data_IF_248540670368
#
_entry.id   IF_248540670368
#
_cell.length_a   1.000
_cell.length_b   1.000
_cell.length_c   1.000
_cell.angle_alpha   90.00
_cell.angle_beta   90.00
_cell.angle_gamma   90.00
#
_symmetry.space_group_name_H-M   'P 1'
#
loop_
_entity.id
_entity.type
_entity.pdbx_description
1 polymer ?
#
# COMPACT_ATOMS: atom_id res chain seq x y z
N UNK A 1 -7.65 -47.31 -21.21
CA UNK A 1 -7.82 -48.12 -20.19
C UNK A 1 -6.93 -47.24 -18.85
N UNK A 2 -7.52 -46.75 -18.38
CA UNK A 2 -7.34 -46.33 -16.95
C UNK A 2 -6.85 -46.82 -15.95
N UNK A 3 -5.50 -46.77 -15.40
CA UNK A 3 -5.42 -47.44 -13.93
C UNK A 3 -4.33 -46.43 -13.29
N UNK A 4 -5.47 -45.24 -12.09
CA UNK A 4 -5.14 -44.83 -11.30
C UNK A 4 -4.50 -46.06 -10.55
N UNK A 5 -3.14 -45.86 -10.00
CA UNK A 5 -2.71 -46.09 -8.49
C UNK A 5 -2.82 -45.43 -7.47
N UNK A 6 -4.07 -44.99 -6.69
CA UNK A 6 -3.97 -44.23 -5.39
C UNK A 6 -3.21 -45.20 -3.93
N UNK A 7 -1.80 -44.48 -4.02
CA UNK A 7 -1.69 -45.12 -2.92
C UNK A 7 -2.29 -44.48 -1.38
N UNK A 8 -2.87 -45.47 -0.35
CA UNK A 8 -3.53 -44.63 0.47
C UNK A 8 -2.68 -44.36 1.76
N UNK A 9 -2.29 -42.65 2.02
CA UNK A 9 -2.22 -42.51 2.96
C UNK A 9 -3.20 -42.75 4.40
N UNK A 10 -2.60 -43.75 5.20
CA UNK A 10 -3.50 -44.21 6.39
C UNK A 10 -3.84 -42.76 7.11
N UNK A 11 -5.01 -42.16 7.18
CA UNK A 11 -5.44 -41.32 8.19
C UNK A 11 -5.55 -40.80 9.32
N UNK A 12 -5.22 -41.82 10.05
CA UNK A 12 -4.66 -42.21 11.16
C UNK A 12 -3.13 -41.01 11.25
N UNK A 13 -2.22 -41.15 10.62
CA UNK A 13 -0.61 -40.92 11.04
C UNK A 13 -0.90 -38.86 10.30
N UNK A 14 -2.46 -38.71 9.39
CA UNK A 14 -2.41 -37.40 9.19
C UNK A 14 -2.85 -36.88 10.15
N UNK A 15 -3.88 -37.11 10.87
CA UNK A 15 -4.41 -36.46 12.40
C UNK A 15 -3.85 -36.94 13.42
N UNK A 16 -2.75 -37.68 13.86
CA UNK A 16 -1.78 -37.25 14.96
C UNK A 16 -0.75 -36.48 14.71
N UNK A 17 -0.15 -36.00 13.47
CA UNK A 17 0.30 -34.88 12.74
C UNK A 17 -0.02 -33.64 12.87
N UNK A 18 -1.24 -33.44 12.82
CA UNK A 18 -1.96 -32.55 12.35
C UNK A 18 -2.13 -31.91 13.70
N UNK A 19 -2.80 -32.72 14.96
CA UNK A 19 -3.47 -32.64 16.28
C UNK A 19 -1.97 -31.56 16.60
N UNK A 20 -1.01 -32.10 16.43
CA UNK A 20 -0.06 -30.94 17.96
C UNK A 20 0.16 -29.65 17.12
N UNK A 21 0.25 -29.55 15.89
CA UNK A 21 -0.13 -27.90 14.93
C UNK A 21 -0.60 -27.12 15.39
N UNK A 22 -2.13 -27.67 15.91
CA UNK A 22 -3.30 -27.26 15.76
C UNK A 22 -3.57 -26.74 17.40
N UNK A 23 -3.07 -27.76 18.37
CA UNK A 23 -2.91 -27.85 20.03
C UNK A 23 -2.07 -26.28 19.97
N UNK A 24 -0.71 -26.64 19.82
CA UNK A 24 -0.09 -25.25 20.40
C UNK A 24 -0.60 -23.65 19.55
N UNK A 25 -0.71 -23.54 18.37
CA UNK A 25 -1.61 -22.81 17.90
C UNK A 25 -2.77 -22.08 19.03
N UNK A 26 -3.86 -23.43 19.36
CA UNK A 26 -5.37 -22.83 19.81
C UNK A 26 -4.51 -22.64 20.98
N UNK A 27 -3.51 -23.15 21.96
CA UNK A 27 -2.94 -22.37 23.21
C UNK A 27 -2.90 -21.08 23.09
N UNK A 28 -1.58 -20.82 22.33
CA UNK A 28 -1.45 -19.24 21.81
C UNK A 28 -2.48 -18.33 21.88
N UNK A 29 -3.49 -18.57 21.03
CA UNK A 29 -4.62 -18.08 20.66
C UNK A 29 -5.28 -18.37 21.52
N UNK A 30 -5.46 -19.22 22.93
CA UNK A 30 -6.55 -18.94 24.08
C UNK A 30 -6.25 -18.03 24.98
N UNK A 31 -4.88 -18.31 25.13
CA UNK A 31 -3.96 -17.18 26.15
C UNK A 31 -4.55 -15.09 25.88
N UNK A 32 -3.87 -15.35 24.69
CA UNK A 32 -4.23 -14.00 24.49
C UNK A 32 -6.01 -13.73 24.16
N UNK A 33 -6.93 -14.76 23.89
CA UNK A 33 -7.99 -14.82 24.08
C UNK A 33 -8.53 -14.61 25.34
N UNK A 34 -7.88 -14.88 26.47
CA UNK A 34 -8.66 -14.66 27.79
C UNK A 34 -8.47 -13.59 28.21
N UNK A 35 -7.17 -13.47 27.78
CA UNK A 35 -6.68 -11.60 28.36
C UNK A 35 -7.80 -10.79 27.68
N UNK A 36 -7.53 -10.72 26.15
CA UNK A 36 -8.98 -9.73 25.89
C UNK A 36 -10.59 -10.34 26.62
N UNK A 37 -10.76 -11.44 26.40
CA UNK A 37 -12.10 -11.76 27.50
C UNK A 37 -12.15 -11.11 28.75
N UNK A 38 -11.17 -10.85 29.49
CA UNK A 38 -10.75 -10.14 31.37
C UNK A 38 -10.97 -9.02 30.83
N UNK A 39 -10.60 -8.10 29.78
CA UNK A 39 -10.54 -6.59 29.56
C UNK A 39 -11.67 -6.54 29.38
N UNK A 40 -12.72 -7.22 28.59
CA UNK A 40 -14.14 -7.07 28.05
C UNK A 40 -15.11 -7.16 29.58
N UNK A 41 -14.46 -8.25 30.38
CA UNK A 41 -15.33 -8.72 31.93
C UNK A 41 -15.07 -7.21 32.72
N UNK A 42 -13.94 -7.59 32.83
CA UNK A 42 -13.45 -6.03 33.37
C UNK A 42 -14.21 -4.37 32.91
N UNK A 43 -15.17 -4.74 32.02
CA UNK A 43 -15.52 -3.16 31.72
C UNK A 43 -14.54 -2.04 30.85
N UNK A 44 -13.64 -2.48 30.88
CA UNK A 44 -12.34 -1.31 30.56
C UNK A 44 -12.42 -0.51 29.42
N UNK A 45 -13.60 -1.42 28.59
CA UNK A 45 -13.89 -0.59 27.37
C UNK A 45 -14.60 0.75 27.55
N UNK A 46 -16.02 0.18 28.67
CA UNK A 46 -17.22 1.03 28.69
C UNK A 46 -16.91 1.71 29.72
N UNK A 47 -15.61 2.49 30.21
CA UNK A 47 -16.25 3.28 31.42
C UNK A 47 -13.98 3.60 31.31
N UNK A 48 -13.78 4.91 31.18
CA UNK A 48 -12.57 5.64 30.70
C UNK A 48 -12.45 5.89 32.37
N UNK A 49 -13.01 5.91 33.21
CA UNK A 49 -11.75 6.03 34.79
C UNK A 49 -11.39 4.44 35.01
N UNK A 50 -11.82 3.35 34.63
CA UNK A 50 -11.49 2.05 34.78
C UNK A 50 -10.29 2.06 34.01
N UNK A 51 -10.76 1.97 32.47
CA UNK A 51 -9.33 2.48 31.48
C UNK A 51 -8.20 3.01 32.07
N UNK A 52 -8.18 4.06 32.69
CA UNK A 52 -6.79 4.93 33.57
C UNK A 52 -6.68 3.80 34.56
N UNK A 53 -7.52 3.46 35.40
CA UNK A 53 -6.64 2.72 36.41
C UNK A 53 -5.81 1.45 36.23
N UNK A 54 -6.59 0.82 34.97
CA UNK A 54 -5.48 -0.13 33.90
C UNK A 54 -4.45 0.38 33.61
N UNK A 55 -4.47 1.25 32.74
CA UNK A 55 -3.59 1.79 31.51
C UNK A 55 -3.49 3.18 31.95
N UNK A 56 -2.56 3.27 32.82
CA UNK A 56 -2.48 4.96 33.34
C UNK A 56 -1.67 5.97 32.57
N UNK A 57 -0.93 5.24 31.77
CA UNK A 57 0.51 5.80 30.55
C UNK A 57 -0.34 5.84 29.18
N UNK A 58 -1.89 5.40 29.01
CA UNK A 58 -2.19 6.08 27.90
C UNK A 58 -3.11 7.51 27.93
N UNK A 59 -3.03 7.96 29.28
CA UNK A 59 -4.04 9.14 29.51
C UNK A 59 -3.21 9.93 30.42
N UNK A 60 -1.62 9.83 30.38
CA UNK A 60 -0.95 10.86 31.31
C UNK A 60 -0.09 11.83 29.83
N UNK A 61 -0.40 13.18 29.64
CA UNK A 61 0.64 14.02 28.57
C UNK A 61 1.94 12.95 29.07
N UNK A 62 2.89 13.20 28.04
CA UNK A 62 4.86 12.99 28.49
C UNK A 62 4.98 14.30 29.40
N UNK A 63 5.20 14.31 30.76
CA UNK A 63 5.95 14.77 31.11
C UNK A 63 6.87 14.62 31.20
N UNK A 64 8.34 15.11 31.23
CA UNK A 64 9.62 14.73 30.94
C UNK A 64 10.45 14.63 32.30
N UNK A 65 11.18 13.12 32.19
CA UNK A 65 11.95 12.66 33.13
C UNK A 65 11.40 12.13 34.24
N UNK A 66 11.68 10.25 34.48
CA UNK A 66 12.53 9.61 34.82
C UNK A 66 12.86 8.63 33.84
N UNK A 67 13.88 8.55 34.10
CA UNK A 67 14.61 6.96 33.41
C UNK A 67 14.55 5.58 34.18
N UNK A 68 14.14 4.59 33.38
CA UNK A 68 14.65 3.24 33.08
C UNK A 68 14.06 3.14 31.74
N UNK A 69 14.43 2.60 30.69
CA UNK A 69 13.89 2.00 29.38
C UNK A 69 14.76 2.15 28.30
N UNK A 70 16.00 2.95 27.86
CA UNK A 70 16.81 2.85 26.74
C UNK A 70 17.64 1.81 26.98
N UNK A 71 17.06 0.34 27.21
CA UNK A 71 18.25 -0.50 27.17
C UNK A 71 17.30 -1.71 25.87
N UNK A 72 17.29 -2.02 25.05
CA UNK A 72 17.56 -3.19 24.19
C UNK A 72 17.80 -2.59 22.52
N UNK A 73 17.43 -1.28 22.23
CA UNK A 73 17.55 -0.71 20.96
C UNK A 73 19.61 -0.26 20.51
N UNK A 74 19.99 -0.64 21.32
CA UNK A 74 21.30 0.09 21.02
C UNK A 74 22.83 -1.05 20.76
N UNK A 75 22.44 -2.40 20.38
CA UNK A 75 23.34 -3.45 20.29
C UNK A 75 23.20 -4.05 18.74
N UNK A 76 22.97 -3.22 17.43
CA UNK A 76 22.83 -3.39 16.38
C UNK A 76 23.42 -2.73 15.25
N UNK A 77 23.84 -1.20 15.55
CA UNK A 77 24.41 -0.49 14.80
C UNK A 77 26.32 0.32 14.93
N UNK A 78 27.14 -0.70 15.24
CA UNK A 78 28.44 -0.10 15.78
C UNK A 78 29.90 -0.74 15.42
N UNK A 79 29.56 -1.63 14.24
CA UNK A 79 30.61 -1.79 14.01
C UNK A 79 31.14 -1.70 12.44
N UNK A 80 31.86 -0.90 11.74
CA UNK A 80 33.16 -0.68 10.17
C UNK A 80 33.28 0.60 10.07
N UNK A 81 33.50 1.62 11.20
CA UNK A 81 33.81 2.75 10.28
C UNK A 81 34.94 3.38 11.99
N UNK A 82 36.22 2.58 12.23
CA UNK A 82 36.78 3.32 13.02
C UNK A 82 38.47 2.60 12.89
N UNK A 83 38.84 2.78 11.60
CA UNK A 83 40.41 2.14 11.13
C UNK A 83 40.60 2.34 10.24
N UNK A 84 41.28 3.03 9.20
CA UNK A 84 42.80 4.19 9.76
C UNK A 84 42.65 5.07 8.92
N UNK A 85 42.77 6.47 9.77
CA UNK A 85 43.81 7.14 9.06
C UNK A 85 45.02 7.59 9.70
N UNK A 86 46.06 7.96 8.86
CA UNK A 86 47.32 8.24 9.41
C UNK A 86 48.54 8.71 8.26
N UNK A 87 48.87 9.22 8.11
CA UNK A 87 49.28 10.26 6.73
C UNK A 87 50.89 9.88 6.58
N UNK A 88 51.46 9.16 5.32
CA UNK A 88 52.59 9.45 5.12
C UNK A 88 53.44 9.07 3.56
N UNK A 89 53.94 9.96 3.16
CA UNK A 89 54.15 10.53 1.36
C UNK A 89 55.01 9.28 0.90
N UNK A 90 55.02 9.25 -0.60
CA UNK A 90 55.70 9.85 -2.03
C UNK A 90 55.56 9.48 -3.04
N UNK A 91 55.75 10.18 -4.10
CA UNK A 91 55.88 9.63 -5.22
C UNK A 91 56.72 8.85 -5.88
N UNK A 92 56.41 9.16 -7.70
CA UNK A 92 55.32 8.78 -8.16
C UNK A 92 55.61 7.99 -9.27
N UNK A 93 54.42 7.37 -10.39
CA UNK A 93 54.93 6.81 -11.93
C UNK A 93 53.74 6.88 -12.52
N UNK A 94 53.77 6.76 -13.55
CA UNK A 94 52.70 6.72 -14.81
C UNK A 94 51.79 5.86 -14.86
N UNK A 95 50.79 5.58 -15.80
CA UNK A 95 50.45 6.23 -16.77
C UNK A 95 49.03 5.90 -16.90
N UNK A 96 48.30 6.56 -18.34
CA UNK A 96 47.12 6.96 -18.69
C UNK A 96 46.25 5.79 -18.47
N UNK A 97 44.75 5.88 -18.58
CA UNK A 97 43.99 5.98 -19.75
C UNK A 97 42.67 6.68 -19.36
N UNK A 98 42.05 6.82 -20.50
CA UNK A 98 40.41 7.74 -20.50
C UNK A 98 39.39 6.33 -19.78
N UNK A 99 38.22 7.02 -19.17
CA UNK A 99 36.61 6.60 -19.76
C UNK A 99 36.05 7.78 -19.09
N UNK A 100 35.28 7.74 -19.87
CA UNK A 100 33.82 8.36 -20.13
C UNK A 100 32.80 7.39 -19.49
N UNK A 101 32.22 7.39 -18.45
CA UNK A 101 31.20 7.11 -17.95
C UNK A 101 30.23 7.57 -18.14
N UNK A 102 28.85 7.82 -18.72
CA UNK A 102 27.69 7.82 -19.06
C UNK A 102 26.90 7.53 -17.71
N UNK A 103 26.09 8.58 -17.70
CA UNK A 103 25.15 8.82 -16.56
C UNK A 103 23.84 8.06 -16.08
N UNK A 104 23.92 6.95 -15.15
CA UNK A 104 23.03 6.61 -14.26
C UNK A 104 22.03 7.16 -13.47
N UNK A 105 20.86 7.54 -13.96
CA UNK A 105 19.57 8.19 -13.16
C UNK A 105 19.19 7.26 -11.52
N UNK A 106 19.83 7.95 -10.37
CA UNK A 106 19.43 7.57 -9.27
C UNK A 106 17.92 7.49 -9.30
N UNK A 107 17.00 7.00 -8.73
CA UNK A 107 15.51 6.72 -8.38
C UNK A 107 15.92 7.44 -6.96
N UNK A 108 15.56 8.34 -6.54
CA UNK A 108 15.53 9.01 -4.88
C UNK A 108 14.36 8.34 -4.34
N UNK A 109 14.68 6.89 -3.29
CA UNK A 109 13.81 7.39 -2.61
C UNK A 109 13.48 8.23 -1.75
N UNK A 110 12.48 8.93 -2.01
CA UNK A 110 11.68 9.74 -1.22
C UNK A 110 10.98 9.04 0.29
N UNK A 111 11.57 9.38 1.35
CA UNK A 111 11.05 8.91 2.52
C UNK A 111 9.61 10.37 2.97
N UNK A 112 8.72 9.58 2.66
CA UNK A 112 7.43 10.40 2.85
C UNK A 112 6.78 10.46 4.24
N UNK A 113 7.19 11.00 5.38
CA UNK A 113 6.33 11.04 6.46
C UNK A 113 5.03 11.04 6.58
N UNK A 114 4.42 10.49 7.50
CA UNK A 114 3.10 10.26 7.89
C UNK A 114 2.45 12.19 8.07
N UNK A 115 1.74 12.45 7.59
CA UNK A 115 0.68 13.14 7.56
C UNK A 115 -1.02 12.98 7.07
N UNK A 116 -1.79 12.66 8.02
CA UNK A 116 -3.45 12.34 7.81
C UNK A 116 -4.03 13.93 7.33
N UNK A 117 -3.87 14.00 5.99
CA UNK A 117 -5.59 14.57 5.53
C UNK A 117 -5.57 13.82 3.78
N UNK A 118 -6.87 13.99 3.28
CA UNK A 118 -7.11 13.65 1.91
C UNK A 118 -7.41 12.25 0.98
N UNK A 119 -8.58 11.84 1.91
CA UNK A 119 -8.83 10.88 1.37
C UNK A 119 -9.75 11.38 0.05
N UNK A 120 -9.31 11.55 -1.39
CA UNK A 120 -9.17 12.09 -2.26
C UNK A 120 -8.97 11.12 -3.51
N UNK A 121 -10.31 10.62 -4.22
CA UNK A 121 -9.84 10.06 -5.57
C UNK A 121 -8.38 9.03 -5.55
N UNK A 122 -7.95 8.43 -4.67
CA UNK A 122 -7.08 7.37 -4.59
C UNK A 122 -7.82 6.16 -5.28
N UNK A 123 -7.68 6.01 -6.42
CA UNK A 123 -7.80 4.54 -7.39
C UNK A 123 -6.82 4.51 -7.90
N UNK A 124 -5.97 3.75 -6.46
CA UNK A 124 -4.74 2.79 -6.76
C UNK A 124 -4.78 1.87 -7.49
N UNK A 125 -3.87 1.85 -8.74
CA UNK A 125 -4.03 0.81 -9.65
C UNK A 125 -2.96 -0.31 -9.01
N UNK A 126 -4.37 -1.60 -8.59
CA UNK A 126 -3.36 -2.70 -7.67
C UNK A 126 -2.43 -3.11 -8.65
N UNK A 127 -1.22 -3.49 -8.51
CA UNK A 127 -0.31 -4.19 -9.72
C UNK A 127 -0.67 -5.13 -9.29
N UNK A 128 -0.62 -5.96 -10.52
CA UNK A 128 -0.66 -8.12 -11.04
C UNK A 128 0.90 -8.13 -10.57
N UNK A 129 1.01 -8.37 -9.19
CA UNK A 129 1.96 -9.45 -8.61
C UNK A 129 1.30 -10.83 -8.14
N UNK A 130 2.57 -12.01 -8.63
CA UNK A 130 2.56 -12.75 -7.81
C UNK A 130 2.70 -12.35 -6.40
N UNK A 131 2.81 -13.18 -5.63
CA UNK A 131 3.21 -13.35 -3.91
C UNK A 131 4.58 -13.98 -4.13
N UNK A 132 5.93 -13.39 -3.72
CA UNK A 132 6.87 -13.66 -3.89
C UNK A 132 7.71 -14.68 -3.56
N UNK A 133 6.71 -15.62 -2.78
CA UNK A 133 7.51 -16.54 -2.62
C UNK A 133 7.26 -17.79 -3.63
N UNK A 134 5.88 -17.79 -4.27
CA UNK A 134 5.73 -18.26 -5.63
C UNK A 134 6.49 -17.47 -6.74
N UNK A 135 6.54 -16.29 -7.14
CA UNK A 135 7.50 -15.86 -7.96
C UNK A 135 8.82 -15.86 -8.07
N UNK A 136 9.47 -16.15 -6.96
CA UNK A 136 11.17 -17.09 -6.78
C UNK A 136 10.94 -18.33 -7.13
N UNK A 137 10.02 -18.91 -6.60
CA UNK A 137 10.45 -20.10 -7.14
C UNK A 137 9.64 -20.51 -8.33
N UNK A 138 9.37 -19.82 -8.86
CA UNK A 138 9.19 -19.76 -10.21
C UNK A 138 9.99 -19.48 -11.06
N UNK A 139 11.03 -18.30 -10.86
CA UNK A 139 12.09 -18.21 -11.53
C UNK A 139 13.65 -19.29 -10.66
N UNK A 140 13.22 -19.32 -9.41
CA UNK A 140 13.91 -20.73 -9.42
C UNK A 140 14.31 -21.91 -10.15
N UNK A 141 13.14 -22.25 -10.67
CA UNK A 141 12.86 -23.57 -11.21
C UNK A 141 12.88 -22.94 -12.92
N UNK A 142 13.03 -21.96 -13.42
CA UNK A 142 13.23 -21.76 -14.60
C UNK A 142 14.80 -21.70 -15.04
N UNK A 143 15.24 -20.86 -14.14
CA UNK A 143 17.14 -21.11 -13.89
C UNK A 143 17.22 -22.37 -14.32
N UNK A 144 17.14 -23.50 -13.20
CA UNK A 144 17.61 -24.57 -12.80
C UNK A 144 17.07 -25.70 -14.64
N UNK A 145 15.80 -25.09 -14.88
CA UNK A 145 15.63 -25.84 -16.25
C UNK A 145 16.17 -25.70 -17.22
N UNK A 146 16.54 -24.01 -17.50
CA UNK A 146 17.65 -23.75 -18.07
C UNK A 146 19.23 -24.12 -18.30
N UNK A 147 19.64 -23.87 -16.92
CA UNK A 147 21.00 -24.43 -17.08
C UNK A 147 20.63 -26.04 -17.69
N UNK A 148 20.14 -26.56 -17.03
CA UNK A 148 19.81 -28.02 -17.46
C UNK A 148 19.91 -28.17 -18.99
N UNK A 149 19.30 -27.35 -19.76
CA UNK A 149 19.06 -27.69 -21.36
C UNK A 149 20.20 -26.84 -21.57
N UNK A 150 20.75 -25.90 -21.49
CA UNK A 150 21.76 -25.45 -22.41
C UNK A 150 23.09 -26.39 -21.62
N UNK A 151 23.26 -27.28 -20.43
CA UNK A 151 24.43 -28.62 -20.01
C UNK A 151 23.74 -29.64 -21.49
N UNK A 152 22.99 -29.89 -22.00
CA UNK A 152 22.27 -30.99 -22.32
C UNK A 152 22.97 -30.36 -23.96
N UNK A 153 22.95 -29.40 -24.45
CA UNK A 153 23.33 -28.69 -25.76
C UNK A 153 24.94 -28.75 -25.51
N UNK A 154 25.52 -28.29 -24.38
CA UNK A 154 26.86 -28.15 -24.40
C UNK A 154 27.38 -29.73 -24.71
N UNK A 155 26.48 -30.41 -24.30
CA UNK A 155 27.01 -32.09 -24.10
C UNK A 155 26.86 -32.70 -25.99
N UNK A 156 26.36 -31.86 -26.51
CA UNK A 156 25.87 -32.23 -28.02
C UNK A 156 26.76 -31.73 -29.01
N UNK A 157 27.02 -30.06 -28.88
CA UNK A 157 27.10 -29.44 -30.06
C UNK A 157 28.60 -29.20 -29.37
N UNK A 158 28.99 -28.57 -27.97
CA UNK A 158 30.28 -28.03 -27.45
C UNK A 158 31.13 -28.50 -26.96
N UNK A 159 31.23 -29.96 -27.09
CA UNK A 159 31.93 -31.53 -25.96
C UNK A 159 33.77 -30.43 -25.85
N UNK A 160 34.09 -29.76 -26.44
CA UNK A 160 35.41 -29.59 -26.76
C UNK A 160 35.95 -28.49 -25.46
N UNK A 161 34.65 -27.35 -25.27
CA UNK A 161 34.67 -26.31 -24.93
C UNK A 161 34.19 -27.15 -22.91
N UNK A 162 32.88 -28.15 -23.36
CA UNK A 162 32.61 -28.37 -21.84
C UNK A 162 34.03 -29.34 -21.36
N UNK A 163 34.94 -30.24 -22.13
CA UNK A 163 36.04 -31.03 -21.76
C UNK A 163 37.12 -30.16 -21.08
N UNK A 164 37.92 -28.65 -21.61
CA UNK A 164 38.50 -27.89 -21.42
C UNK A 164 37.98 -26.93 -20.16
N UNK A 165 36.57 -26.79 -19.87
CA UNK A 165 36.27 -25.82 -18.56
C UNK A 165 35.98 -26.95 -17.72
N UNK A 166 36.09 -28.26 -17.66
CA UNK A 166 35.83 -28.90 -16.53
C UNK A 166 34.19 -28.73 -16.35
N UNK A 167 33.31 -28.55 -17.15
CA UNK A 167 32.00 -28.52 -17.17
C UNK A 167 31.30 -29.73 -16.93
N UNK A 168 31.38 -30.89 -16.06
CA UNK A 168 31.38 -31.55 -15.59
C UNK A 168 29.59 -32.34 -15.26
N UNK A 169 29.29 -31.20 -14.80
CA UNK A 169 27.51 -31.43 -14.44
C UNK A 169 27.21 -29.82 -14.33
N UNK A 170 25.84 -29.74 -14.83
CA UNK A 170 24.50 -28.83 -15.23
C UNK A 170 24.76 -27.58 -13.64
N UNK A 171 24.98 -27.72 -12.51
CA UNK A 171 25.33 -26.94 -11.74
C UNK A 171 26.73 -26.70 -11.66
N UNK A 172 27.81 -27.01 -12.64
CA UNK A 172 29.05 -26.27 -12.91
C UNK A 172 28.98 -25.18 -13.35
N UNK A 173 27.91 -24.55 -14.25
CA UNK A 173 27.79 -23.58 -15.14
C UNK A 173 26.06 -23.11 -15.16
N UNK A 174 26.60 -21.34 -14.60
CA UNK A 174 25.93 -20.61 -14.06
C UNK A 174 24.92 -19.90 -15.61
N UNK A 175 24.02 -19.13 -15.90
CA UNK A 175 23.36 -18.70 -17.04
C UNK A 175 23.81 -17.75 -17.98
N UNK A 176 25.37 -16.67 -16.64
CA UNK A 176 25.67 -15.61 -17.38
C UNK A 176 26.44 -16.57 -18.16
N UNK A 177 26.98 -17.20 -17.81
CA UNK A 177 28.26 -17.85 -18.86
C UNK A 177 27.81 -19.03 -19.74
N UNK A 178 26.70 -19.23 -19.56
CA UNK A 178 26.00 -19.49 -20.94
C UNK A 178 25.54 -18.92 -21.68
N UNK A 179 25.14 -17.70 -21.40
CA UNK A 179 24.92 -16.43 -22.29
C UNK A 179 26.42 -15.43 -22.99
N UNK A 180 27.45 -15.74 -21.97
CA UNK A 180 28.23 -15.42 -22.90
C UNK A 180 28.79 -16.36 -24.01
N UNK A 181 29.04 -17.73 -23.57
CA UNK A 181 29.64 -18.86 -24.73
C UNK A 181 28.29 -19.04 -25.73
N UNK A 182 26.88 -19.34 -25.77
CA UNK A 182 25.98 -19.19 -26.65
C UNK A 182 26.43 -17.42 -27.68
N UNK A 183 26.65 -16.36 -26.81
CA UNK A 183 26.85 -15.56 -27.69
C UNK A 183 27.52 -15.21 -28.84
N UNK A 184 28.76 -16.30 -28.55
CA UNK A 184 29.87 -16.23 -29.66
C UNK A 184 29.31 -17.03 -31.14
N UNK A 185 30.03 -15.90 -32.31
CA UNK A 185 29.18 -16.57 -33.51
C UNK A 185 30.06 -18.28 -33.82
N UNK A 186 28.91 -18.94 -34.40
CA UNK A 186 28.59 -20.38 -34.50
C UNK A 186 28.70 -21.10 -33.27
N UNK A 187 28.22 -20.83 -31.80
CA UNK A 187 28.40 -21.77 -30.94
C UNK A 187 26.60 -21.75 -30.71
N UNK A 188 26.05 -21.46 -31.83
CA UNK A 188 24.32 -21.29 -31.34
C UNK A 188 23.78 -21.08 -32.81
N UNK A 189 22.93 -21.89 -33.26
CA UNK A 189 22.12 -21.47 -34.76
C UNK A 189 20.65 -21.00 -34.46
N UNK A 190 21.20 -19.21 -34.07
CA UNK A 190 19.70 -18.17 -33.55
C UNK A 190 18.61 -18.66 -34.74
N UNK A 191 17.47 -18.97 -34.34
CA UNK A 191 15.80 -18.77 -35.29
C UNK A 191 14.48 -18.14 -34.45
N UNK A 192 15.64 -17.07 -33.52
CA UNK A 192 14.49 -16.66 -33.28
C UNK A 192 13.60 -15.60 -33.66
N UNK A 193 12.43 -15.88 -32.55
CA UNK A 193 10.71 -14.21 -33.05
C UNK A 193 11.37 -13.31 -33.12
N UNK A 194 11.73 -12.67 -34.17
CA UNK A 194 12.22 -11.19 -34.32
C UNK A 194 12.62 -10.41 -32.93
N UNK A 195 13.29 -11.38 -31.83
CA UNK A 195 14.42 -10.73 -31.40
C UNK A 195 16.11 -11.17 -31.55
N UNK A 196 16.88 -10.39 -31.69
CA UNK A 196 18.12 -10.50 -31.37
C UNK A 196 18.66 -11.28 -30.35
N UNK A 197 19.62 -12.00 -30.54
CA UNK A 197 20.16 -13.41 -29.53
C UNK A 197 20.89 -12.49 -28.66
N UNK A 198 21.58 -11.58 -28.96
CA UNK A 198 22.04 -10.81 -27.89
C UNK A 198 20.80 -10.36 -26.74
N UNK A 199 19.50 -10.33 -26.92
CA UNK A 199 18.98 -9.35 -26.17
C UNK A 199 18.20 -10.00 -25.82
N UNK A 200 18.07 -11.81 -25.92
CA UNK A 200 17.71 -12.97 -25.21
C UNK A 200 18.60 -13.92 -24.30
N UNK A 201 19.90 -13.47 -24.81
CA UNK A 201 21.58 -13.80 -23.59
C UNK A 201 21.40 -12.70 -22.74
N UNK A 202 20.96 -11.42 -23.05
CA UNK A 202 20.85 -10.58 -21.41
C UNK A 202 19.98 -10.90 -21.05
N UNK A 203 18.51 -11.37 -21.21
CA UNK A 203 17.40 -11.51 -20.55
C UNK A 203 17.68 -12.90 -19.62
N UNK A 204 18.42 -13.64 -20.40
CA UNK A 204 18.85 -14.90 -19.97
C UNK A 204 19.84 -15.23 -18.57
N UNK A 205 21.00 -13.99 -19.00
CA UNK A 205 21.41 -13.95 -17.62
C UNK A 205 21.39 -12.83 -16.48
N UNK A 206 19.80 -12.17 -16.73
CA UNK A 206 19.35 -11.06 -15.61
C UNK A 206 18.08 -12.13 -15.54
N UNK A 207 18.08 -13.52 -15.90
CA UNK A 207 16.79 -14.35 -14.94
C UNK A 207 17.69 -15.00 -13.77
N UNK A 208 19.02 -15.41 -14.09
CA UNK A 208 19.97 -15.56 -13.01
C UNK A 208 20.21 -14.70 -11.65
N UNK A 209 20.37 -13.05 -12.39
CA UNK A 209 20.53 -11.78 -11.37
C UNK A 209 19.28 -11.56 -10.40
N UNK A 210 17.92 -11.82 -10.78
CA UNK A 210 16.78 -11.51 -10.23
C UNK A 210 16.44 -13.17 -9.29
N UNK A 211 17.29 -14.10 -9.80
CA UNK A 211 16.95 -15.32 -8.95
C UNK A 211 17.75 -15.34 -7.89
N UNK A 212 19.28 -14.96 -7.75
CA UNK A 212 20.47 -15.61 -6.54
C UNK A 212 19.88 -13.88 -6.16
N UNK A 213 19.94 -12.73 -6.54
CA UNK A 213 19.30 -11.54 -5.46
C UNK A 213 17.96 -11.64 -5.34
N UNK A 214 17.51 -12.53 -5.47
CA UNK A 214 15.22 -12.21 -4.83
C UNK A 214 15.20 -10.70 -4.93
N UNK A 215 15.01 -10.85 -6.18
CA UNK A 215 14.47 -9.05 -6.80
C UNK A 215 13.36 -9.57 -7.45
N UNK A 216 12.48 -8.43 -6.77
CA UNK A 216 10.71 -8.73 -7.12
C UNK A 216 11.12 -8.00 -8.87
N UNK A 217 10.24 -8.70 -9.80
CA UNK A 217 9.81 -8.61 -11.02
C UNK A 217 8.40 -8.38 -11.18
N UNK A 218 7.78 -7.55 -11.85
CA UNK A 218 6.79 -7.06 -12.50
C UNK A 218 5.72 -8.36 -13.45
N UNK A 219 4.60 -8.26 -13.82
CA UNK A 219 3.93 -9.36 -14.51
C UNK A 219 4.62 -9.42 -16.02
N UNK A 220 5.17 -8.13 -16.79
CA UNK A 220 5.91 -7.97 -17.82
C UNK A 220 7.05 -8.69 -17.90
N UNK A 221 8.13 -8.47 -17.12
CA UNK A 221 9.14 -8.87 -16.47
C UNK A 221 8.85 -10.29 -16.82
N UNK A 222 8.45 -10.32 -15.77
CA UNK A 222 8.15 -12.07 -15.46
C UNK A 222 7.69 -12.71 -16.71
N UNK A 223 7.09 -12.65 -17.50
CA UNK A 223 6.44 -13.09 -18.59
C UNK A 223 7.09 -12.44 -20.09
N UNK A 224 8.22 -11.61 -19.85
CA UNK A 224 9.27 -11.60 -20.81
C UNK A 224 10.76 -12.37 -20.51
N UNK A 225 10.90 -13.01 -19.41
CA UNK A 225 11.66 -14.09 -18.82
C UNK A 225 11.73 -15.22 -19.04
N UNK A 226 9.90 -15.71 -19.38
CA UNK A 226 9.69 -16.96 -19.56
C UNK A 226 9.55 -16.74 -21.21
N UNK A 227 9.18 -16.01 -21.94
CA UNK A 227 9.38 -16.23 -23.12
C UNK A 227 10.34 -15.95 -24.38
N UNK A 228 11.57 -15.20 -23.39
CA UNK A 228 12.98 -15.37 -23.53
C UNK A 228 13.74 -16.70 -23.30
N UNK A 229 13.46 -17.36 -22.36
CA UNK A 229 14.01 -18.60 -22.37
C UNK A 229 13.01 -19.90 -22.86
N UNK A 230 11.95 -19.35 -23.46
CA UNK A 230 11.24 -20.51 -24.52
C UNK A 230 11.75 -20.53 -25.36
N UNK A 231 12.27 -19.14 -25.89
CA UNK A 231 12.80 -18.69 -27.45
C UNK A 231 14.63 -19.38 -27.63
N UNK A 232 15.12 -19.47 -26.10
CA UNK A 232 16.58 -20.26 -26.11
C UNK A 232 16.21 -21.35 -26.11
N UNK A 233 15.45 -22.39 -25.28
CA UNK A 233 15.02 -23.93 -25.21
C UNK A 233 14.50 -24.02 -26.67
N UNK A 234 13.88 -23.30 -27.54
CA UNK A 234 13.76 -24.22 -28.82
C UNK A 234 14.74 -24.30 -29.88
N UNK A 235 16.20 -22.98 -29.67
CA UNK A 235 17.28 -22.66 -30.30
C UNK A 235 18.04 -23.96 -29.98
N UNK A 236 18.29 -24.12 -28.72
CA UNK A 236 18.95 -25.45 -27.95
C UNK A 236 18.46 -26.77 -28.38
N UNK A 237 17.62 -26.46 -29.59
CA UNK A 237 16.78 -27.86 -29.93
C UNK A 237 16.58 -29.21 -29.23
N UNK A 238 16.14 -28.59 -27.88
CA UNK A 238 15.56 -29.62 -26.90
C UNK A 238 14.09 -29.45 -26.69
N UNK A 239 13.12 -30.19 -27.24
CA UNK A 239 11.87 -30.09 -27.03
C UNK A 239 11.00 -30.49 -25.91
N UNK A 240 12.08 -31.56 -24.98
CA UNK A 240 11.00 -31.19 -23.57
C UNK A 240 11.65 -30.41 -22.66
N UNK A 241 12.46 -29.61 -22.53
CA UNK A 241 12.44 -28.74 -22.04
C UNK A 241 11.76 -27.36 -22.64
N UNK A 242 11.72 -27.64 -23.84
CA UNK A 242 10.48 -26.30 -24.28
C UNK A 242 9.42 -26.40 -24.56
N UNK A 243 8.89 -27.86 -24.17
CA UNK A 243 7.63 -27.96 -23.35
C UNK A 243 7.20 -27.93 -22.30
N UNK A 244 7.89 -28.21 -21.53
CA UNK A 244 8.20 -27.58 -20.12
C UNK A 244 8.26 -26.09 -19.67
N UNK A 245 8.97 -25.50 -20.40
CA UNK A 245 9.09 -24.06 -20.26
C UNK A 245 7.95 -23.13 -20.74
N UNK A 246 7.28 -23.80 -22.08
CA UNK A 246 6.35 -23.08 -22.85
C UNK A 246 4.85 -23.57 -21.59
N UNK A 247 4.60 -24.68 -21.24
CA UNK A 247 4.12 -25.01 -20.24
C UNK A 247 3.67 -24.14 -19.31
N UNK A 248 5.10 -23.91 -18.27
CA UNK A 248 5.11 -22.96 -17.08
C UNK A 248 5.31 -21.53 -17.42
N UNK A 249 4.89 -21.09 -18.74
CA UNK A 249 4.32 -19.74 -19.20
C UNK A 249 3.15 -20.21 -19.59
N UNK A 250 2.74 -20.12 -19.65
CA UNK A 250 0.80 -20.42 -20.23
C UNK A 250 0.52 -20.55 -19.15
N UNK A 251 0.73 -21.34 -17.73
CA UNK A 251 0.48 -21.35 -16.41
C UNK A 251 0.66 -20.20 -15.88
N UNK A 252 1.79 -19.74 -15.70
CA UNK A 252 2.17 -18.22 -15.37
C UNK A 252 1.24 -16.64 -15.47
N UNK A 253 0.87 -17.04 -17.35
CA UNK A 253 -0.05 -16.03 -18.14
C UNK A 253 -1.02 -16.04 -17.76
N UNK A 254 -1.92 -17.27 -17.54
CA UNK A 254 -3.48 -17.84 -16.86
C UNK A 254 -3.21 -17.48 -15.52
N UNK A 255 -2.93 -17.65 -14.60
CA UNK A 255 -2.60 -17.11 -13.27
C UNK A 255 -2.42 -15.37 -13.09
N UNK A 256 -2.02 -14.62 -13.82
CA UNK A 256 -1.33 -13.46 -14.47
C UNK A 256 -2.50 -12.77 -14.86
N UNK A 257 -3.03 -13.46 -15.59
CA UNK A 257 -4.28 -12.38 -16.22
C UNK A 257 -5.99 -12.90 -15.63
N UNK A 258 -5.27 -13.85 -14.28
CA UNK A 258 -7.42 -14.60 -13.53
C UNK A 258 -7.13 -13.20 -12.64
N UNK A 259 -5.09 -13.26 -12.46
CA UNK A 259 -4.86 -12.49 -10.87
C UNK A 259 -5.81 -10.64 -11.53
N UNK A 260 -5.29 -10.21 -13.07
CA UNK A 260 -5.79 -9.34 -13.22
C UNK A 260 -7.51 -8.72 -12.99
N UNK A 261 -8.51 -10.06 -13.65
CA UNK A 261 -9.70 -9.93 -13.52
C UNK A 261 -9.99 -9.67 -12.41
N UNK A 262 -9.60 -10.48 -11.03
CA UNK A 262 -10.17 -10.41 -9.96
C UNK A 262 -10.04 -9.01 -9.66
N UNK A 263 -8.90 -8.88 -9.37
CA UNK A 263 -8.50 -6.95 -9.24
C UNK A 263 -9.42 -6.30 -9.87
N UNK A 264 -9.53 -5.94 -10.95
CA UNK A 264 -10.59 -4.94 -12.10
C UNK A 264 -11.94 -5.31 -11.32
N UNK A 265 -12.47 -6.35 -11.00
CA UNK A 265 -13.87 -6.86 -10.39
C UNK A 265 -13.90 -6.42 -8.87
N UNK A 266 -12.65 -6.15 -8.06
CA UNK A 266 -13.06 -5.97 -6.75
C UNK A 266 -12.46 -4.69 -6.60
N UNK A 267 -12.16 -3.78 -7.56
CA UNK A 267 -11.95 -2.26 -8.07
C UNK A 267 -13.65 -2.13 -8.41
N UNK A 268 -14.17 -2.55 -9.56
CA UNK A 268 -15.47 -1.72 -9.53
C UNK A 268 -16.99 -2.22 -8.59
N UNK A 269 -16.17 -3.17 -8.05
CA UNK A 269 -16.94 -3.47 -6.36
C UNK A 269 -17.05 -2.42 -5.11
N UNK A 270 -15.68 -1.71 -5.50
CA UNK A 270 -15.55 -0.76 -4.34
C UNK A 270 -16.02 0.52 -4.89
N UNK A 271 -15.80 0.98 -5.78
CA UNK A 271 -16.16 2.45 -6.52
C UNK A 271 -17.28 1.87 -6.80
N UNK A 272 -18.44 1.58 -7.02
CA UNK A 272 -19.87 1.20 -6.53
C UNK A 272 -20.15 1.34 -5.57
N UNK A 273 -19.58 1.02 -4.26
CA UNK A 273 -19.61 0.96 -3.13
C UNK A 273 -19.39 2.07 -2.84
N UNK A 274 -18.38 2.54 -3.15
CA UNK A 274 -18.20 4.48 -2.14
C UNK A 274 -19.18 5.09 -3.24
N UNK A 275 -19.95 5.01 -4.52
CA UNK A 275 -21.06 5.74 -4.98
C UNK A 275 -21.98 5.55 -4.26
N UNK A 276 -22.32 4.48 -3.39
CA UNK A 276 -23.97 4.30 -3.05
C UNK A 276 -24.07 4.66 -1.72
N UNK A 277 -21.96 5.16 -1.09
CA UNK A 277 -22.13 5.48 0.22
C UNK A 277 -21.84 7.33 -0.43
N UNK A 278 -21.73 7.62 -1.10
CA UNK A 278 -21.66 9.15 -1.06
C UNK A 278 -22.97 9.57 -1.61
N UNK A 279 -24.05 8.83 -2.44
CA UNK A 279 -25.48 9.18 -2.40
C UNK A 279 -25.84 9.69 -1.16
N UNK A 280 -26.24 8.27 -0.33
CA UNK A 280 -26.47 8.29 0.87
C UNK A 280 -26.38 9.50 1.92
N UNK A 281 -24.85 9.99 2.02
CA UNK A 281 -24.43 11.02 2.41
C UNK A 281 -25.28 12.38 1.98
N UNK A 282 -25.54 12.16 0.67
CA UNK A 282 -26.16 13.69 0.16
C UNK A 282 -27.41 13.95 0.52
N UNK A 283 -28.24 12.06 0.59
CA UNK A 283 -29.33 11.99 1.25
C UNK A 283 -29.62 12.28 2.82
N UNK A 284 -28.90 12.34 3.50
CA UNK A 284 -28.52 12.29 4.88
C UNK A 284 -28.51 13.68 5.31
N UNK A 285 -27.04 14.66 4.44
CA UNK A 285 -27.52 15.79 4.68
C UNK A 285 -28.39 16.48 4.05
N UNK A 286 -29.07 16.10 3.31
CA UNK A 286 -30.31 17.25 2.50
C UNK A 286 -31.57 16.75 3.96
N UNK A 287 -31.90 15.92 4.56
CA UNK A 287 -32.67 15.54 5.64
C UNK A 287 -32.10 16.61 7.02
N UNK A 288 -31.37 16.52 7.31
CA UNK A 288 -30.43 17.50 8.01
C UNK A 288 -31.00 18.89 7.92
N UNK A 289 -30.74 19.32 6.97
CA UNK A 289 -31.00 20.56 6.48
C UNK A 289 -31.96 20.63 6.14
N UNK A 290 -33.15 19.91 6.11
CA UNK A 290 -35.13 20.16 6.18
C UNK A 290 -34.96 20.45 7.99
N UNK A 291 -34.40 19.42 8.60
CA UNK A 291 -34.57 19.08 9.76
C UNK A 291 -34.19 20.27 10.57
N UNK A 292 -33.25 21.22 10.83
CA UNK A 292 -32.93 22.32 10.75
C UNK A 292 -33.82 23.60 10.21
N UNK A 293 -34.14 23.63 9.41
CA UNK A 293 -34.98 24.39 8.20
C UNK A 293 -36.41 24.20 9.65
N UNK A 294 -37.02 23.13 9.73
CA UNK A 294 -38.42 22.89 10.41
C UNK A 294 -38.20 23.59 12.09
N UNK A 295 -36.62 23.10 12.35
CA UNK A 295 -36.56 23.51 13.85
C UNK A 295 -36.64 25.11 14.17
N UNK A 296 -35.97 25.89 13.00
CA UNK A 296 -36.03 27.31 12.84
C UNK A 296 -37.09 28.25 12.82
N UNK A 297 -38.25 27.00 11.62
CA UNK A 297 -39.42 27.01 11.66
C UNK A 297 -40.49 27.37 12.77
N UNK A 298 -40.45 26.34 13.86
CA UNK A 298 -40.99 26.03 14.83
C UNK A 298 -40.53 26.48 16.10
N UNK A 299 -39.53 27.19 16.09
CA UNK A 299 -38.98 27.89 17.81
C UNK A 299 -39.11 29.40 16.67
N UNK A 300 -39.06 29.92 15.66
CA UNK A 300 -39.75 31.45 15.30
C UNK A 300 -41.34 31.51 15.51
N UNK A 301 -42.01 30.33 15.44
CA UNK A 301 -43.84 29.95 16.06
C UNK A 301 -43.71 30.48 17.34
N UNK A 302 -43.32 29.62 18.13
CA UNK A 302 -42.92 29.86 19.58
C UNK A 302 -42.97 31.03 20.34
N UNK A 303 -41.52 31.57 19.42
CA UNK A 303 -41.38 33.22 19.93
C UNK A 303 -42.23 33.85 19.82
N UNK A 304 -42.95 34.00 18.99
CA UNK A 304 -43.88 35.10 18.04
C UNK A 304 -45.16 34.50 18.80
N UNK A 305 -45.74 33.49 19.26
CA UNK A 305 -47.43 33.15 20.33
C UNK A 305 -46.89 33.70 22.11
N UNK A 306 -45.03 33.41 22.26
CA UNK A 306 -45.01 34.07 23.77
C UNK A 306 -45.19 35.51 23.87
N UNK A 307 -44.62 35.98 22.65
CA UNK A 307 -44.27 37.74 22.23
C UNK A 307 -46.06 37.97 22.65
N UNK A 308 -47.02 37.44 21.87
CA UNK A 308 -48.34 37.49 21.84
C UNK A 308 -48.90 37.82 23.17
N UNK A 309 -48.50 36.36 24.08
CA UNK A 309 -49.43 36.24 24.94
C UNK A 309 -48.87 36.80 26.22
N UNK A 310 -47.22 37.29 26.05
CA UNK A 310 -47.20 38.32 27.32
C UNK A 310 -47.53 40.01 26.67
N UNK A 311 -47.85 40.23 25.42
CA UNK A 311 -48.17 41.87 25.09
C UNK A 311 -49.52 41.96 25.32
N UNK A 312 -50.53 40.80 25.60
CA UNK A 312 -51.55 40.65 25.83
C UNK A 312 -51.92 40.86 27.38
N UNK A 313 -51.00 40.10 28.18
CA UNK A 313 -50.25 40.15 29.94
C UNK A 313 -50.49 41.59 30.06
N UNK A 314 -49.12 42.21 29.60
CA UNK A 314 -49.02 43.59 29.53
C UNK A 314 -49.94 44.76 29.17
N UNK A 315 -50.72 44.97 28.39
CA UNK A 315 -51.92 45.58 27.75
C UNK A 315 -53.41 45.61 29.27
N UNK A 316 -53.15 44.55 29.69
CA UNK A 316 -54.21 44.13 30.65
C UNK A 316 -53.62 45.01 32.12
N UNK A 317 -52.28 44.84 32.32
CA UNK A 317 -51.59 46.16 33.42
C UNK A 317 -51.71 47.40 32.68
N UNK A 318 -51.67 47.69 31.74
CA UNK A 318 -51.68 49.41 31.18
C UNK A 318 -53.13 49.61 30.93
N UNK A 319 -53.94 48.79 31.01
CA UNK A 319 -55.47 49.40 30.88
C UNK A 319 -55.99 49.50 32.41
N UNK A 320 -55.22 48.84 33.75
CA UNK A 320 -55.52 48.79 35.05
C UNK A 320 -55.23 49.95 35.42
N UNK A 321 -53.38 50.43 35.04
CA UNK A 321 -53.65 52.08 35.31
C UNK A 321 -54.26 53.00 34.94
N UNK A 322 -54.66 53.13 33.38
CA UNK A 322 -55.67 54.12 32.84
C UNK A 322 -56.81 54.04 33.46
N UNK A 323 -57.46 53.34 34.32
CA UNK A 323 -58.23 53.20 35.08
C UNK A 323 -58.38 54.00 36.61
N UNK A 324 -56.98 54.68 36.53
CA UNK A 324 -56.49 55.18 37.93
C UNK A 324 -56.50 56.80 37.78
N UNK A 325 -56.24 56.96 37.02
CA UNK A 325 -56.30 59.04 36.27
C UNK A 325 -57.63 59.36 35.64
N UNK A 326 -58.40 59.51 36.61
CA UNK A 326 -59.50 61.10 35.77
C UNK A 326 -59.33 62.22 36.35
N UNK A 327 -58.48 63.00 36.08
CA UNK A 327 -57.53 63.74 36.47
C UNK A 327 -57.13 65.52 35.31
N UNK A 328 -58.12 65.50 34.48
CA UNK A 328 -57.94 67.14 34.58
C UNK A 328 -56.76 67.93 33.52
N UNK A 329 -57.55 69.05 33.09
CA UNK A 329 -56.06 70.23 32.40
C UNK A 329 -55.48 69.86 31.13
N UNK A 330 -56.05 70.28 30.30
CA UNK A 330 -56.44 71.73 29.34
C UNK A 330 -55.41 71.83 28.94
N UNK A 331 -55.33 72.20 27.16
CA UNK A 331 -55.04 73.09 26.53
C UNK A 331 -53.71 73.84 26.69
N UNK A 332 -52.25 73.79 26.39
CA UNK A 332 -51.20 74.97 25.86
C UNK A 332 -49.62 73.89 25.45
N UNK A 333 -48.86 74.20 24.77
CA UNK A 333 -48.85 75.06 23.43
C UNK A 333 -47.37 74.97 22.57
N UNK A 334 -47.72 75.67 21.31
CA UNK A 334 -46.84 76.57 20.37
C UNK A 334 -45.33 76.34 20.75
N UNK A 335 -44.54 74.93 19.76
CA UNK A 335 -43.26 75.70 18.65
C UNK A 335 -42.48 75.36 18.54
N UNK A 336 -42.06 75.11 16.86
CA UNK A 336 -40.79 75.06 16.95
C UNK A 336 -39.46 74.82 17.76
N UNK A 337 -38.29 74.25 17.25
CA UNK A 337 -37.43 74.11 16.10
C UNK A 337 -36.44 73.59 15.86
N UNK A 338 -35.56 73.48 14.66
CA UNK A 338 -34.68 72.42 14.63
C UNK A 338 -33.80 72.17 15.78
N UNK A 339 -32.57 70.71 15.50
CA UNK A 339 -31.83 70.44 14.28
C UNK A 339 -30.85 68.90 14.31
N UNK A 340 -29.94 68.38 13.84
CA UNK A 340 -29.26 68.72 12.58
C UNK A 340 -28.78 67.52 11.73
N UNK A 341 -28.02 67.72 10.80
CA UNK A 341 -27.32 66.39 10.16
C UNK A 341 -26.52 65.74 11.42
N UNK A 342 -26.37 63.98 10.09
CA UNK A 342 -25.45 63.80 9.85
C UNK A 342 -25.38 62.15 8.58
N UNK A 343 -24.21 62.21 7.85
CA UNK A 343 -24.50 61.06 6.78
C UNK A 343 -23.93 60.38 7.09
N UNK A 344 -23.36 59.22 6.43
CA UNK A 344 -22.86 57.70 6.38
C UNK A 344 -22.99 56.61 5.93
N UNK A 345 -23.23 56.16 5.00
CA UNK A 345 -22.05 55.67 3.65
C UNK A 345 -21.27 54.16 4.38
N UNK A 346 -20.78 53.91 3.46
CA UNK A 346 -20.39 51.81 4.08
C UNK A 346 -21.26 51.08 3.93
N UNK A 347 -21.49 49.63 3.26
CA UNK A 347 -20.75 48.92 2.26
C UNK A 347 -19.35 48.63 2.72
N UNK A 348 -19.17 47.34 3.64
CA UNK A 348 -18.57 46.25 3.44
C UNK A 348 -19.55 44.98 2.86
N UNK A 349 -19.01 44.56 2.06
CA UNK A 349 -17.39 44.06 1.49
C UNK A 349 -16.93 43.42 2.60
N UNK A 350 -17.21 41.79 2.25
CA UNK A 350 -15.83 40.77 2.40
C UNK A 350 -15.87 39.93 0.69
N UNK A 351 -15.16 40.44 0.00
CA UNK A 351 -14.14 39.37 -0.70
C UNK A 351 -12.97 39.26 -0.28
N UNK A 352 -12.27 38.21 -1.06
CA UNK A 352 -10.87 37.57 -0.91
C UNK A 352 -11.15 36.84 0.33
N UNK A 353 -9.85 35.80 -0.17
CA UNK A 353 -9.34 34.99 -1.02
C UNK A 353 -9.41 34.03 -1.60
N UNK A 354 -9.04 33.94 -2.89
CA UNK A 354 -8.69 32.76 -3.75
C UNK A 354 -7.75 31.56 -3.05
N UNK A 355 -7.86 30.19 -3.71
CA UNK A 355 -6.72 29.79 -4.03
C UNK A 355 -6.97 29.01 -5.58
N UNK A 356 -6.02 28.93 -6.53
CA UNK A 356 -6.23 28.27 -7.64
C UNK A 356 -5.37 26.87 -7.74
#
# INVERSE_FOLDING_TARGET
MDLVIRTQLNEAVIYEATKNIFSGKKARMRDRGATVLNLLSDEVYESTPIARQRFPDLFEPPTEQTSTGTQIEAESTGTAQAALNGMGETDPDESQDMRDSQECPAIAYVTSDSTASDIAGSSLPFPVQLPFPTEHLLMEKLQKTLELACYQYGTRELQSIMQERNWDCPEAVELNQWADLLGHDGNLQWQGRGKPLKEVLRSIAQIRHTTVHRIRTDSTGLQQFLADAEDLARALGDDIYTEVISKLRLDAESTITELAQNKQSIQLQLDKAQDEIAKRRAELDLEEQENLRHMKREDKRYCAEAGEKLQKALNLIGSFAVASETGDAVLNGDRDSVSDDSNLDNSEHFEDCSES
#
